data_IF_687700977640
#
_entry.id   IF_687700977640
#
_cell.length_a   1.000
_cell.length_b   1.000
_cell.length_c   1.000
_cell.angle_alpha   90.00
_cell.angle_beta   90.00
_cell.angle_gamma   90.00
#
_symmetry.space_group_name_H-M   'P 1'
#
loop_
_entity.id
_entity.type
_entity.pdbx_description
1 polymer ?
#
# COMPACT_ATOMS: atom_id res chain seq x y z
N UNK A 1 -19.22 -31.20 3.39
CA UNK A 1 -18.97 -29.69 3.34
C UNK A 1 -17.99 -29.35 2.17
N UNK A 2 -18.22 -28.60 1.35
CA UNK A 2 -17.27 -27.87 0.61
C UNK A 2 -17.02 -26.54 1.00
N UNK A 3 -15.09 -27.20 1.13
CA UNK A 3 -14.61 -25.88 1.96
C UNK A 3 -13.73 -24.74 1.02
N UNK A 4 -15.07 -23.55 0.75
CA UNK A 4 -14.23 -22.55 0.18
C UNK A 4 -13.26 -22.43 0.05
N UNK A 5 -12.19 -22.44 -1.00
CA UNK A 5 -10.81 -21.85 -0.27
C UNK A 5 -10.83 -20.54 -1.17
N UNK A 6 -11.09 -19.37 -0.30
CA UNK A 6 -10.88 -17.97 -0.91
C UNK A 6 -9.54 -17.70 -1.44
N UNK A 7 -9.20 -17.63 -2.20
CA UNK A 7 -7.45 -17.10 -2.87
C UNK A 7 -8.26 -15.52 -3.65
N UNK A 8 -8.87 -14.47 -2.81
CA UNK A 8 -8.79 -13.09 -2.90
C UNK A 8 -9.74 -13.06 -4.09
N UNK A 9 -9.59 -11.73 -4.54
CA UNK A 9 -10.80 -11.21 -5.33
C UNK A 9 -11.14 -12.49 -6.75
N UNK A 10 -10.80 -12.90 -6.87
CA UNK A 10 -10.39 -13.60 -8.26
C UNK A 10 -10.96 -15.13 -8.11
N UNK A 11 -11.71 -15.76 -9.22
CA UNK A 11 -12.38 -17.07 -9.10
C UNK A 11 -11.56 -17.67 -10.36
N UNK A 12 -11.33 -19.69 -10.47
CA UNK A 12 -11.38 -20.56 -11.06
C UNK A 12 -12.63 -21.19 -11.32
N UNK A 13 -12.75 -21.24 -12.23
CA UNK A 13 -14.03 -21.99 -12.79
C UNK A 13 -13.79 -23.39 -13.36
N UNK A 14 -14.70 -24.42 -13.29
CA UNK A 14 -15.55 -25.61 -13.88
C UNK A 14 -16.58 -25.93 -13.83
N UNK A 15 -16.87 -26.99 -15.00
CA UNK A 15 -17.89 -27.09 -14.61
C UNK A 15 -18.23 -28.08 -14.21
N UNK A 16 -19.13 -28.62 -13.99
CA UNK A 16 -19.46 -30.27 -13.14
C UNK A 16 -21.04 -30.50 -13.70
N UNK A 17 -21.05 -31.85 -13.67
CA UNK A 17 -21.92 -32.63 -14.27
C UNK A 17 -22.60 -32.83 -12.48
N UNK A 18 -23.80 -32.79 -12.40
CA UNK A 18 -24.60 -33.39 -10.90
C UNK A 18 -25.19 -34.86 -11.16
N UNK A 19 -25.25 -35.09 -12.58
CA UNK A 19 -25.27 -36.66 -12.77
C UNK A 19 -24.72 -37.88 -13.31
N UNK A 20 -23.22 -37.41 -13.73
CA UNK A 20 -22.40 -37.97 -13.99
C UNK A 20 -20.95 -37.41 -13.47
N UNK A 21 -19.50 -38.57 -13.28
CA UNK A 21 -18.65 -38.02 -13.04
C UNK A 21 -17.67 -37.06 -14.04
N UNK A 22 -18.29 -36.53 -15.01
CA UNK A 22 -17.75 -35.20 -15.73
C UNK A 22 -17.46 -33.86 -14.85
N UNK A 23 -16.29 -33.21 -15.54
CA UNK A 23 -15.50 -32.13 -14.55
C UNK A 23 -14.74 -31.41 -15.90
N UNK A 24 -15.22 -30.30 -15.99
CA UNK A 24 -14.60 -29.74 -16.85
C UNK A 24 -12.76 -29.34 -16.91
N UNK A 25 -12.00 -29.15 -17.60
CA UNK A 25 -10.96 -28.03 -17.07
C UNK A 25 -10.95 -26.99 -16.10
N UNK A 26 -10.31 -26.93 -15.11
CA UNK A 26 -10.45 -25.15 -14.61
C UNK A 26 -9.69 -23.97 -15.28
N UNK A 27 -10.60 -23.37 -15.83
CA UNK A 27 -10.63 -22.11 -16.59
C UNK A 27 -10.16 -20.78 -15.27
N UNK A 28 -9.05 -20.20 -15.30
CA UNK A 28 -8.46 -18.71 -14.58
C UNK A 28 -9.60 -18.14 -15.49
N UNK A 29 -10.39 -16.81 -14.82
CA UNK A 29 -11.32 -15.70 -15.09
C UNK A 29 -10.25 -14.53 -15.09
N UNK A 30 -9.30 -14.70 -14.79
CA UNK A 30 -8.06 -13.72 -14.18
C UNK A 30 -6.78 -13.89 -15.15
N UNK A 31 -6.18 -12.47 -15.20
CA UNK A 31 -5.07 -12.32 -15.65
C UNK A 31 -3.62 -12.71 -14.75
N UNK A 32 -2.48 -13.48 -15.17
CA UNK A 32 -1.50 -13.66 -14.01
C UNK A 32 -0.72 -12.29 -14.13
N UNK A 33 -0.31 -12.20 -13.14
CA UNK A 33 1.35 -11.41 -13.02
C UNK A 33 2.44 -12.03 -13.70
N UNK A 34 3.39 -11.94 -14.45
CA UNK A 34 4.24 -12.57 -15.19
C UNK A 34 5.78 -12.08 -13.82
N UNK A 35 5.95 -13.44 -13.17
CA UNK A 35 6.80 -13.47 -12.33
C UNK A 35 8.03 -14.46 -12.88
N UNK A 36 9.22 -13.90 -13.01
CA UNK A 36 10.39 -15.24 -13.06
C UNK A 36 10.87 -16.46 -12.04
N UNK A 37 9.68 -16.39 -10.94
CA UNK A 37 10.00 -16.90 -9.57
C UNK A 37 8.88 -18.77 -9.91
N UNK A 38 9.69 -19.48 -10.03
CA UNK A 38 8.46 -20.77 -9.88
C UNK A 38 7.76 -20.92 -8.61
N UNK A 39 6.60 -21.20 -8.91
CA UNK A 39 5.16 -21.20 -8.24
C UNK A 39 3.92 -20.75 -8.65
N UNK A 40 2.90 -20.66 -7.89
CA UNK A 40 1.76 -20.02 -8.04
C UNK A 40 1.67 -18.34 -8.70
N UNK A 41 1.29 -18.22 -10.15
CA UNK A 41 1.65 -16.63 -10.35
C UNK A 41 0.34 -15.95 -9.04
N UNK A 42 0.39 -14.46 -8.99
CA UNK A 42 -0.59 -14.18 -8.11
C UNK A 42 -1.50 -13.57 -9.83
N UNK A 43 -2.48 -12.94 -9.74
CA UNK A 43 -4.14 -12.53 -10.74
C UNK A 43 -3.39 -11.18 -10.23
N UNK A 44 -3.43 -10.33 -11.12
CA UNK A 44 -3.06 -8.91 -11.94
C UNK A 44 -3.79 -8.00 -10.34
N UNK A 45 -5.24 -8.26 -10.55
CA UNK A 45 -6.35 -7.92 -9.67
C UNK A 45 -5.76 -7.63 -8.09
N UNK A 46 -5.11 -8.86 -7.76
CA UNK A 46 -4.63 -9.12 -6.43
C UNK A 46 -3.71 -8.19 -5.70
N UNK A 47 -2.83 -7.70 -6.96
CA UNK A 47 -1.69 -6.55 -6.77
C UNK A 47 -2.33 -5.82 -7.00
N UNK A 48 -2.86 -5.33 -7.84
CA UNK A 48 -3.63 -3.57 -8.29
C UNK A 48 -4.43 -3.25 -7.35
N UNK A 49 -5.18 -4.04 -6.56
CA UNK A 49 -6.41 -3.57 -5.43
C UNK A 49 -5.22 -3.20 -4.33
N UNK A 50 -4.17 -3.51 -4.04
CA UNK A 50 -3.21 -3.09 -2.76
C UNK A 50 -2.50 -1.58 -3.53
N UNK A 51 -2.27 -1.73 -4.55
CA UNK A 51 -1.57 -0.31 -5.35
C UNK A 51 -3.20 0.26 -5.18
N UNK A 52 -3.87 0.50 -5.68
CA UNK A 52 -5.68 1.17 -5.21
C UNK A 52 -5.92 1.65 -3.68
N UNK A 53 -5.63 0.59 -3.10
CA UNK A 53 -5.98 0.90 -1.73
C UNK A 53 -4.80 1.90 -1.00
N UNK A 54 -3.57 1.86 -1.67
CA UNK A 54 -2.98 2.87 -1.27
C UNK A 54 -3.11 4.37 -1.05
N UNK A 55 -3.98 4.47 -2.71
CA UNK A 55 -4.42 5.76 -2.61
C UNK A 55 -5.69 6.35 -1.95
N UNK A 56 -6.27 5.62 -1.62
CA UNK A 56 -7.80 5.83 -0.64
C UNK A 56 -7.34 5.96 0.83
N UNK A 57 -8.20 6.42 1.74
CA UNK A 57 -8.05 6.47 3.18
C UNK A 57 -8.80 5.08 3.38
N UNK A 58 -9.30 3.99 2.58
CA UNK A 58 -9.37 2.66 3.34
C UNK A 58 -8.86 1.69 3.79
N UNK A 59 -8.74 0.91 5.04
CA UNK A 59 -8.02 0.24 5.60
C UNK A 59 -8.81 -1.59 5.17
N UNK A 60 -8.05 -2.72 5.18
CA UNK A 60 -8.73 -3.43 4.46
C UNK A 60 -10.32 -3.94 5.41
N UNK A 61 -10.38 -3.21 6.45
CA UNK A 61 -11.82 -3.75 6.88
C UNK A 61 -12.75 -3.21 6.35
N UNK A 62 -12.39 -1.90 5.73
CA UNK A 62 -13.43 -1.27 5.10
C UNK A 62 -13.34 -1.56 3.69
N UNK A 63 -12.53 -2.04 2.92
CA UNK A 63 -12.50 -2.92 1.80
C UNK A 63 -13.29 -4.20 1.67
N UNK A 64 -13.22 -4.74 2.72
CA UNK A 64 -14.10 -6.11 2.92
C UNK A 64 -15.58 -5.86 3.10
N UNK A 65 -15.92 -4.98 3.93
CA UNK A 65 -17.13 -4.66 3.88
C UNK A 65 -17.69 -4.12 2.97
N UNK A 66 -17.37 -3.10 1.74
CA UNK A 66 -17.84 -3.07 0.61
C UNK A 66 -18.18 -3.95 -0.48
N UNK A 67 -16.82 -5.14 -0.48
CA UNK A 67 -17.07 -6.66 -1.21
C UNK A 67 -18.05 -7.20 -0.56
N UNK A 68 -18.13 -7.52 0.44
CA UNK A 68 -19.52 -8.17 1.20
C UNK A 68 -20.81 -7.50 1.23
N UNK A 69 -20.76 -6.21 0.83
CA UNK A 69 -21.87 -5.48 1.23
C UNK A 69 -22.53 -5.73 -0.73
N UNK A 70 -21.64 -5.57 -1.13
CA UNK A 70 -21.61 -6.05 -3.03
C UNK A 70 -22.39 -7.54 -3.46
N UNK A 71 -22.34 -8.28 -2.55
CA UNK A 71 -22.83 -10.13 -2.66
C UNK A 71 -21.69 -10.52 -3.28
N UNK A 72 -20.46 -9.78 -3.30
CA UNK A 72 -18.78 -10.93 -3.40
C UNK A 72 -18.52 -11.83 -2.86
N UNK A 73 -17.62 -12.88 -3.27
CA UNK A 73 -17.06 -13.08 -1.63
C UNK A 73 -16.02 -13.02 -1.46
N UNK A 74 -15.62 -11.97 -0.39
CA UNK A 74 -14.51 -11.03 0.48
C UNK A 74 -13.21 -11.87 0.69
N UNK A 75 -11.84 -11.48 0.31
CA UNK A 75 -11.07 -12.01 0.45
C UNK A 75 -10.26 -12.19 2.38
N UNK A 76 -9.92 -13.13 2.60
CA UNK A 76 -9.96 -13.01 4.57
C UNK A 76 -8.92 -12.04 4.56
N UNK A 77 -9.23 -11.26 5.87
CA UNK A 77 -8.14 -10.05 6.07
C UNK A 77 -6.42 -10.61 6.40
N UNK A 78 -6.16 -11.83 6.49
CA UNK A 78 -5.31 -12.65 6.99
C UNK A 78 -4.66 -12.49 5.11
N UNK A 79 -5.36 -12.90 4.14
CA UNK A 79 -4.78 -12.58 3.00
C UNK A 79 -4.80 -12.00 2.32
N UNK A 80 -5.26 -10.73 2.70
CA UNK A 80 -5.15 -9.06 1.94
C UNK A 80 -3.53 -8.75 2.68
N UNK A 81 -3.38 -8.54 3.51
CA UNK A 81 -2.04 -8.80 4.74
C UNK A 81 -1.43 -9.34 4.03
N UNK A 82 -1.09 -10.55 4.34
CA UNK A 82 -0.05 -11.17 3.20
C UNK A 82 0.04 -10.55 1.99
N UNK A 83 -0.44 -9.99 1.34
CA UNK A 83 -0.20 -9.74 -0.09
C UNK A 83 0.31 -8.09 -0.05
N UNK A 84 -0.58 -7.39 0.88
CA UNK A 84 0.42 -6.27 0.97
C UNK A 84 1.61 -6.03 1.44
N UNK A 85 1.88 -7.19 2.30
CA UNK A 85 3.25 -7.06 3.10
C UNK A 85 4.64 -7.60 1.33
N UNK A 86 4.03 -7.97 0.08
CA UNK A 86 4.76 -7.96 -1.03
C UNK A 86 4.68 -6.73 -1.51
N UNK A 87 3.56 -6.36 -1.70
CA UNK A 87 3.65 -5.00 -2.68
C UNK A 87 4.82 -3.77 -1.75
N UNK A 88 4.29 -3.97 -0.36
CA UNK A 88 4.46 -2.77 0.29
C UNK A 88 6.29 -2.49 -0.04
N UNK A 89 7.26 -3.49 0.13
CA UNK A 89 8.64 -2.80 -0.40
C UNK A 89 8.92 -2.43 -1.55
N UNK A 90 8.21 -2.91 -2.26
CA UNK A 90 8.22 -1.93 -4.13
C UNK A 90 7.99 -0.82 -3.82
N UNK A 91 6.87 -0.53 -3.26
CA UNK A 91 6.11 0.89 -2.64
C UNK A 91 7.20 1.53 -2.21
N UNK A 92 8.03 1.29 -1.05
CA UNK A 92 8.86 1.80 -0.47
C UNK A 92 10.04 2.16 -1.19
N UNK A 93 10.96 1.10 -2.00
CA UNK A 93 11.86 1.45 -2.77
C UNK A 93 11.45 2.79 -4.02
N UNK A 94 10.21 2.54 -4.82
CA UNK A 94 9.61 3.45 -5.36
C UNK A 94 9.62 4.77 -4.73
N UNK A 95 9.43 5.14 -3.21
CA UNK A 95 9.58 6.38 -2.65
C UNK A 95 10.73 6.90 -2.41
N UNK A 96 11.60 6.32 -2.05
CA UNK A 96 12.94 6.42 -1.62
C UNK A 96 13.63 6.61 -2.79
N UNK A 97 13.18 6.21 -3.75
CA UNK A 97 13.81 6.68 -5.21
C UNK A 97 13.42 7.76 -5.18
N UNK A 98 11.87 8.08 -5.52
CA UNK A 98 11.56 9.50 -5.95
C UNK A 98 12.04 10.83 -5.22
N UNK A 99 11.66 10.21 -3.45
CA UNK A 99 12.49 11.41 -2.00
C UNK A 99 13.88 11.56 -2.93
N UNK A 100 14.91 11.01 -3.23
CA UNK A 100 15.97 11.13 -3.63
C UNK A 100 16.41 12.06 -4.93
N UNK A 101 15.33 11.82 -6.11
CA UNK A 101 15.36 12.47 -7.21
C UNK A 101 14.55 13.74 -6.82
N UNK A 102 13.52 14.52 -5.86
CA UNK A 102 13.49 16.12 -5.58
C UNK A 102 14.54 16.19 -4.38
N UNK A 103 15.36 15.18 -3.83
CA UNK A 103 16.29 16.37 -3.06
C UNK A 103 17.67 16.58 -3.90
N UNK A 104 18.29 15.99 -5.32
CA UNK A 104 18.74 16.46 -6.34
C UNK A 104 18.33 17.48 -6.98
N UNK A 105 17.06 17.45 -7.22
CA UNK A 105 16.22 18.94 -7.88
C UNK A 105 16.25 20.01 -7.09
N UNK A 106 16.02 19.61 -6.10
CA UNK A 106 16.14 20.77 -5.10
C UNK A 106 17.20 21.68 -4.73
N UNK A 107 18.15 20.86 -4.79
CA UNK A 107 19.64 20.97 -4.83
C UNK A 107 20.13 21.63 -6.09
N UNK A 108 19.43 21.46 -7.15
CA UNK A 108 19.84 22.11 -8.49
C UNK A 108 19.02 23.64 -8.65
N UNK A 109 17.78 23.36 -7.92
CA UNK A 109 17.00 24.76 -8.15
C UNK A 109 17.85 26.01 -7.07
N UNK A 110 18.63 25.33 -5.48
CA UNK A 110 19.35 25.88 -5.06
C UNK A 110 20.50 26.76 -5.18
N UNK A 111 21.24 26.03 -6.11
CA UNK A 111 22.45 26.27 -7.01
C UNK A 111 21.95 27.04 -7.90
N UNK A 112 20.95 27.04 -8.49
CA UNK A 112 20.73 28.65 -9.44
C UNK A 112 20.09 29.58 -8.88
N UNK A 113 19.73 29.58 -7.52
CA UNK A 113 19.58 30.67 -6.70
C UNK A 113 20.81 31.57 -5.95
N UNK A 114 21.69 30.76 -6.64
CA UNK A 114 23.09 31.35 -6.27
C UNK A 114 23.39 31.24 -4.46
N UNK A 115 22.74 29.87 -3.62
CA UNK A 115 23.24 29.75 -2.07
C UNK A 115 24.55 29.13 -2.34
N UNK A 116 24.99 30.21 -1.04
CA UNK A 116 26.24 29.72 -0.74
C UNK A 116 26.79 28.24 -0.19
N UNK A 117 25.51 27.50 0.05
CA UNK A 117 25.35 26.39 0.27
C UNK A 117 23.99 25.58 -0.11
N UNK A 118 23.95 25.10 -1.31
CA UNK A 118 23.05 24.47 -1.95
C UNK A 118 22.40 23.75 -1.07
N UNK A 119 23.03 22.63 -0.22
CA UNK A 119 22.28 21.25 0.43
C UNK A 119 22.12 21.46 1.62
N UNK A 120 21.77 22.73 2.01
CA UNK A 120 21.31 23.29 3.30
C UNK A 120 19.63 24.13 2.86
N UNK A 121 19.19 23.46 3.82
CA UNK A 121 17.40 23.19 3.17
C UNK A 121 16.61 23.54 4.59
N UNK A 122 15.77 24.45 4.63
CA UNK A 122 14.75 24.35 5.75
C UNK A 122 13.39 23.73 5.61
N UNK A 123 13.73 22.79 6.77
CA UNK A 123 12.36 21.36 6.59
C UNK A 123 11.60 21.69 7.38
N UNK A 124 10.32 21.27 7.35
CA UNK A 124 9.24 20.70 8.52
C UNK A 124 8.80 19.64 8.48
N UNK A 125 8.76 19.17 9.71
CA UNK A 125 8.63 17.85 10.09
C UNK A 125 6.95 17.62 10.45
N UNK A 126 6.27 16.80 10.41
CA UNK A 126 4.99 16.03 10.91
C UNK A 126 5.10 14.94 11.52
N UNK A 127 4.63 14.42 12.29
CA UNK A 127 4.51 13.10 13.06
C UNK A 127 3.26 12.58 13.18
N UNK A 128 3.51 11.31 12.50
CA UNK A 128 2.62 10.51 12.67
C UNK A 128 3.03 9.70 13.99
N UNK A 129 1.98 9.23 14.97
CA UNK A 129 2.06 8.11 15.65
C UNK A 129 1.12 6.94 15.54
N UNK A 130 1.99 5.62 16.25
CA UNK A 130 0.72 4.63 15.98
C UNK A 130 0.05 4.37 16.78
N UNK A 131 -0.40 4.78 17.74
CA UNK A 131 -1.63 4.59 18.66
C UNK A 131 -2.55 5.51 18.37
N UNK A 132 -3.82 4.61 18.25
CA UNK A 132 -5.04 4.91 18.58
C UNK A 132 -5.02 6.46 19.51
N UNK A 133 -6.13 7.42 19.30
CA UNK A 133 -6.25 9.25 19.78
C UNK A 133 -7.09 8.56 21.15
N UNK A 134 -7.06 7.43 21.90
CA UNK A 134 -8.24 7.23 22.80
C UNK A 134 -7.72 7.88 24.03
N UNK A 135 -5.98 8.14 23.89
CA UNK A 135 -5.78 8.61 25.52
C UNK A 135 -5.58 10.39 25.44
N UNK A 136 -6.41 10.78 24.34
CA UNK A 136 -6.59 12.18 24.75
C UNK A 136 -7.65 12.96 25.17
N UNK A 137 -7.85 12.59 26.61
CA UNK A 137 -8.29 12.61 27.79
C UNK A 137 -7.45 14.03 28.49
N UNK A 138 -6.94 15.10 28.29
CA UNK A 138 -6.75 16.59 28.42
C UNK A 138 -6.01 17.34 27.67
N UNK A 139 -5.52 18.52 28.05
CA UNK A 139 -4.59 19.24 27.09
C UNK A 139 -3.22 18.89 27.35
N UNK A 140 -2.82 18.00 27.58
CA UNK A 140 -1.07 17.44 27.51
C UNK A 140 -1.11 16.26 26.22
N UNK A 141 -0.64 16.43 25.23
CA UNK A 141 -0.08 15.90 24.03
C UNK A 141 1.15 15.14 24.34
N UNK A 142 1.00 14.08 25.77
CA UNK A 142 1.41 13.28 25.78
C UNK A 142 0.77 12.11 25.06
N UNK A 143 0.72 11.82 24.41
CA UNK A 143 0.64 10.66 23.89
C UNK A 143 1.84 9.05 24.00
N UNK A 144 1.78 8.05 24.77
CA UNK A 144 2.70 7.15 24.89
C UNK A 144 2.88 6.23 23.62
N UNK A 145 3.50 7.02 22.67
CA UNK A 145 3.62 6.13 21.36
C UNK A 145 5.18 5.87 21.62
N UNK A 146 4.94 4.01 21.24
CA UNK A 146 6.34 3.13 20.99
C UNK A 146 6.83 3.75 19.70
N UNK A 147 6.27 4.14 18.66
CA UNK A 147 6.48 4.38 17.01
C UNK A 147 6.18 5.86 16.98
N UNK A 148 7.06 6.51 16.00
CA UNK A 148 7.06 7.55 15.54
C UNK A 148 6.97 7.79 13.91
N UNK A 149 6.45 8.33 13.00
CA UNK A 149 6.97 8.38 11.72
C UNK A 149 6.83 10.16 11.40
N UNK A 150 7.71 10.50 10.87
CA UNK A 150 8.36 11.66 10.60
C UNK A 150 7.87 11.43 9.12
N UNK A 151 7.14 12.68 8.27
CA UNK A 151 7.31 12.92 7.01
C UNK A 151 7.85 14.48 7.37
N UNK A 152 8.85 14.43 6.58
CA UNK A 152 9.55 15.74 6.37
C UNK A 152 9.00 16.60 4.40
N UNK A 153 8.77 18.01 4.87
CA UNK A 153 8.63 18.28 3.41
C UNK A 153 9.92 19.43 3.97
N UNK A 154 10.16 20.30 2.39
CA UNK A 154 11.24 21.34 2.22
C UNK A 154 10.53 22.79 2.34
N UNK A 155 10.82 23.04 2.31
CA UNK A 155 10.14 25.09 2.70
C UNK A 155 10.98 25.95 1.79
N UNK A 156 11.31 25.82 0.84
CA UNK A 156 12.51 26.55 0.31
C UNK A 156 11.72 27.05 -1.51
N UNK A 157 10.31 25.60 -1.88
CA UNK A 157 9.92 25.82 -3.02
C UNK A 157 8.68 25.93 -2.38
N UNK A 158 7.62 26.36 -3.28
CA UNK A 158 6.74 26.42 -3.46
C UNK A 158 5.59 25.61 -3.26
N UNK A 159 6.31 24.20 -4.01
CA UNK A 159 5.53 22.73 -4.36
C UNK A 159 5.92 22.09 -2.41
N UNK A 160 6.36 22.70 -1.57
CA UNK A 160 6.81 22.29 -0.57
C UNK A 160 6.57 20.96 -0.37
N UNK A 161 8.02 20.28 -1.09
CA UNK A 161 7.96 18.60 -1.25
C UNK A 161 7.90 18.15 -0.07
N UNK A 162 7.76 16.34 -0.26
CA UNK A 162 8.14 15.89 0.63
C UNK A 162 9.68 15.27 0.27
N UNK A 163 10.44 15.64 1.11
CA UNK A 163 12.11 14.64 0.91
C UNK A 163 12.11 13.50 1.36
N UNK A 164 11.81 13.31 2.48
CA UNK A 164 12.24 12.22 3.68
C UNK A 164 10.92 12.01 4.64
N UNK A 165 11.10 10.05 4.70
CA UNK A 165 10.45 9.82 5.82
C UNK A 165 11.25 9.80 6.88
N UNK A 166 11.58 9.46 8.07
CA UNK A 166 11.84 9.29 9.43
C UNK A 166 11.35 8.35 9.92
N UNK A 167 11.74 7.31 10.75
CA UNK A 167 11.12 6.30 11.40
C UNK A 167 11.68 6.55 12.42
#
# INVERSE_FOLDING_TARGET
>A
MEKEIKFGFVNREESMCDKCPYRSKKFKLYEEVQTKIPGKKAAKINISAQGALRQTPLGYTGLRKIVLGSNMPAPTAQGLQKRANKVLPEIVKINKKEMKARRKQLIAINTLRGRKSPGSVSLQADGAENNAIYTGIGKTSFQPATQVMYSVAETETEDKSIIGVVC
#
